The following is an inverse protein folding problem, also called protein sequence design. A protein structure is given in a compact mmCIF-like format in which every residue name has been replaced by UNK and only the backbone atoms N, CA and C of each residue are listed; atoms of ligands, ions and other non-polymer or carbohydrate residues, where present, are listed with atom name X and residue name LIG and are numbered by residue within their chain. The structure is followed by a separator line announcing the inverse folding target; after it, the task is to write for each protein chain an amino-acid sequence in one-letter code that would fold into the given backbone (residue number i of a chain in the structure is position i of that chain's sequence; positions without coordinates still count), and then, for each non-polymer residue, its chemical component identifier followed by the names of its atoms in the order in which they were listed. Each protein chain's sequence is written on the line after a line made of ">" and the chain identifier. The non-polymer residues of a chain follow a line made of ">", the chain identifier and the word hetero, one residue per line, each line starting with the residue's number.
data_IF_108174507551
#
_entry.id   IF_108174507551
#
_cell.length_a   1.000
_cell.length_b   1.000
_cell.length_c   1.000
_cell.angle_alpha   90.00
_cell.angle_beta   90.00
_cell.angle_gamma   90.00
#
_symmetry.space_group_name_H-M   'P 1'
#
loop_
_entity.id
_entity.type
_entity.pdbx_description
1 polymer ?
#
# COMPACT_ATOMS: atom_id res chain seq x y z
N UNK A 1 -2.32 12.48 -1.85
CA UNK A 1 -1.62 11.90 -2.74
C UNK A 1 -1.57 12.88 -3.85
N UNK A 2 -0.67 13.10 -4.84
CA UNK A 2 -0.54 13.53 -6.25
C UNK A 2 -0.47 13.04 -7.50
N UNK A 3 -1.05 13.54 -8.50
CA UNK A 3 -0.91 12.95 -9.99
C UNK A 3 0.72 13.35 -10.32
N UNK A 4 0.96 12.70 -11.38
CA UNK A 4 2.58 12.99 -11.73
C UNK A 4 2.66 12.10 -13.10
N UNK A 5 2.54 12.42 -14.09
CA UNK A 5 2.74 11.96 -15.39
C UNK A 5 2.24 10.30 -15.40
N UNK A 6 1.06 9.76 -15.11
CA UNK A 6 0.78 8.39 -14.77
C UNK A 6 1.07 8.23 -13.69
N UNK A 7 1.96 8.93 -13.04
CA UNK A 7 2.08 7.79 -11.52
C UNK A 7 1.69 9.02 -10.16
N UNK A 8 1.09 7.84 -10.32
CA UNK A 8 0.45 8.76 -8.74
C UNK A 8 0.99 8.12 -6.98
N UNK A 9 1.64 9.34 -6.49
CA UNK A 9 2.92 10.21 -5.27
C UNK A 9 1.81 9.98 -3.71
N UNK A 10 1.84 9.00 -2.75
CA UNK A 10 1.67 8.92 -1.74
C UNK A 10 2.20 8.75 -0.62
N UNK A 11 2.52 9.77 0.50
CA UNK A 11 2.89 10.32 1.71
C UNK A 11 1.82 9.43 3.11
N UNK A 12 2.53 8.86 4.05
CA UNK A 12 1.97 8.63 4.83
C UNK A 12 1.43 9.43 5.70
N UNK A 13 0.23 9.23 6.24
CA UNK A 13 -0.51 10.37 7.33
C UNK A 13 -0.83 9.63 8.29
N UNK A 14 -0.09 10.03 9.70
CA UNK A 14 -0.57 10.04 11.05
C UNK A 14 -1.50 10.38 11.70
N UNK A 15 -2.07 11.64 11.18
CA UNK A 15 -3.00 11.94 11.77
C UNK A 15 -4.74 11.86 11.59
N UNK A 16 -4.91 10.36 10.73
CA UNK A 16 -6.80 10.40 10.69
C UNK A 16 -6.57 8.97 9.76
N UNK A 17 -8.12 8.77 9.86
CA UNK A 17 -8.05 7.31 9.53
C UNK A 17 -8.62 7.14 8.04
N UNK A 18 -7.82 8.36 7.10
CA UNK A 18 -7.83 8.34 5.78
C UNK A 18 -6.72 7.55 4.92
N UNK A 19 -7.64 6.65 4.38
CA UNK A 19 -6.93 5.48 3.73
C UNK A 19 -6.00 6.35 2.30
N UNK A 20 -4.69 6.62 2.33
CA UNK A 20 -4.46 7.76 1.45
C UNK A 20 -3.84 6.60 -0.22
N UNK A 21 -3.36 5.39 0.15
CA UNK A 21 -3.35 4.78 -0.64
C UNK A 21 -4.93 4.12 -1.47
N UNK A 22 -5.54 3.77 -0.47
CA UNK A 22 -6.95 3.60 -0.82
C UNK A 22 -7.63 4.81 -1.94
N UNK A 23 -7.44 6.04 -1.58
CA UNK A 23 -7.65 6.78 -2.44
C UNK A 23 -6.70 7.14 -3.67
N UNK A 24 -5.57 6.84 -3.47
CA UNK A 24 -4.63 6.73 -4.76
C UNK A 24 -5.34 5.41 -5.58
N UNK A 25 -5.46 4.43 -5.35
CA UNK A 25 -6.13 3.25 -6.17
C UNK A 25 -7.27 3.79 -6.66
N UNK A 26 -8.07 4.75 -6.12
CA UNK A 26 -9.47 4.92 -6.56
C UNK A 26 -9.27 5.82 -7.95
N UNK A 27 -8.58 6.83 -7.62
CA UNK A 27 -8.08 7.70 -8.90
C UNK A 27 -7.36 7.09 -10.08
N UNK A 28 -6.39 6.17 -9.66
CA UNK A 28 -5.46 5.25 -10.96
C UNK A 28 -6.77 4.60 -11.88
N UNK A 29 -5.63 4.42 -13.05
CA UNK A 29 -6.27 3.35 -14.36
C UNK A 29 -5.29 2.66 -14.59
N UNK A 30 -5.78 1.30 -15.05
CA UNK A 30 -4.95 0.31 -15.66
C UNK A 30 -3.91 0.69 -16.10
N UNK A 31 -2.35 0.56 -16.02
CA UNK A 31 -0.94 0.87 -16.61
C UNK A 31 -0.58 2.31 -15.52
N UNK A 32 -1.53 2.55 -14.55
CA UNK A 32 -0.90 3.42 -13.79
C UNK A 32 0.02 2.42 -12.32
N UNK A 33 1.05 3.48 -11.93
CA UNK A 33 2.16 3.22 -11.31
C UNK A 33 1.66 3.95 -10.15
N UNK A 34 0.91 3.35 -8.53
CA UNK A 34 1.09 4.21 -7.31
C UNK A 34 2.84 4.27 -6.01
N UNK A 35 3.27 5.15 -6.64
CA UNK A 35 4.71 5.25 -5.67
C UNK A 35 4.65 5.55 -4.10
N UNK A 36 4.82 4.72 -3.23
CA UNK A 36 4.53 4.90 -1.32
C UNK A 36 5.70 5.44 -1.48
N UNK A 37 6.15 6.95 -0.92
CA UNK A 37 7.34 7.59 -0.37
C UNK A 37 7.36 6.63 1.40
N UNK A 38 8.49 6.68 1.38
CA UNK A 38 8.94 6.03 3.10
C UNK A 38 7.74 6.28 4.39
N UNK A 39 7.42 5.43 5.28
CA UNK A 39 6.44 5.57 6.24
C UNK A 39 5.64 4.59 6.50
N UNK A 40 4.85 4.31 7.41
CA UNK A 40 3.96 3.24 8.25
C UNK A 40 2.51 4.26 7.46
N UNK A 41 1.96 2.82 6.50
CA UNK A 41 0.79 3.43 6.26
C UNK A 41 -0.55 2.47 6.90
N UNK A 42 -1.50 2.62 7.95
CA UNK A 42 -2.21 2.27 8.75
C UNK A 42 -3.80 1.35 7.77
N UNK A 43 -3.40 0.78 6.70
CA UNK A 43 -4.76 0.86 6.01
C UNK A 43 -4.79 -0.48 5.52
N UNK A 44 -6.48 -1.41 5.18
CA UNK A 44 -6.21 -2.07 4.36
C UNK A 44 -6.01 -1.63 2.79
N UNK A 45 -5.53 -2.47 1.92
CA UNK A 45 -5.13 -2.59 0.44
C UNK A 45 -6.00 -3.55 -0.41
N UNK A 46 -7.06 -3.01 -1.10
CA UNK A 46 -7.72 -3.48 -2.04
C UNK A 46 -7.09 -3.20 -3.73
N UNK A 47 -5.99 -3.99 -4.17
CA UNK A 47 -5.33 -3.54 -5.26
C UNK A 47 -6.74 -3.24 -6.60
N UNK A 48 -5.98 -2.60 -7.65
CA UNK A 48 -7.11 -2.54 -8.52
C UNK A 48 -6.04 -3.04 -9.65
N UNK A 49 -7.20 -3.62 -10.83
CA UNK A 49 -6.48 -4.97 -11.49
C UNK A 49 -5.79 -4.19 -12.51
N UNK A 50 -4.93 -4.13 -12.90
CA UNK A 50 -3.62 -3.69 -13.51
C UNK A 50 -2.93 -2.37 -13.43
N UNK A 51 -3.29 -2.11 -12.01
CA UNK A 51 -2.46 -0.85 -11.13
C UNK A 51 -1.64 -1.49 -10.47
N UNK A 52 -0.23 -0.74 -10.20
CA UNK A 52 1.40 -1.22 -9.39
C UNK A 52 1.13 -0.65 -8.65
N UNK A 53 1.36 -0.91 -7.53
CA UNK A 53 2.49 -0.71 -6.32
C UNK A 53 4.00 -0.83 -6.22
N UNK A 54 4.28 0.93 -6.03
CA UNK A 54 5.84 0.29 -5.86
C UNK A 54 6.40 1.10 -4.68
N UNK A 55 6.87 0.76 -3.32
CA UNK A 55 7.69 1.62 -2.25
C UNK A 55 9.24 2.45 -3.27
N UNK A 56 9.05 3.60 -2.29
CA UNK A 56 10.64 4.40 -2.92
C UNK A 56 11.25 4.24 -1.64
N UNK A 57 12.57 4.15 -1.78
CA UNK A 57 13.85 4.27 -0.60
C UNK A 57 14.06 2.68 -0.37
N UNK A 58 14.72 2.96 0.82
CA UNK A 58 15.47 1.31 1.17
C UNK A 58 14.43 0.60 1.67
N UNK A 59 14.96 -0.98 1.63
CA UNK A 59 14.35 -1.89 1.75
C UNK A 59 13.55 -1.74 3.52
N UNK A 60 12.35 -1.63 3.69
CA UNK A 60 11.98 -1.87 4.77
C UNK A 60 11.32 -0.12 5.22
N UNK A 61 11.71 0.67 4.20
CA UNK A 61 11.39 2.28 4.53
C UNK A 61 9.74 2.53 4.44
N UNK A 62 9.35 1.97 3.79
CA UNK A 62 7.72 2.00 3.63
C UNK A 62 7.49 0.23 4.07
N UNK A 63 6.11 0.72 4.71
CA UNK A 63 5.94 0.07 5.74
C UNK A 63 4.28 -0.50 5.24
N UNK A 64 3.51 -1.41 5.28
CA UNK A 64 1.88 -1.45 4.97
C UNK A 64 1.65 -1.93 6.46
N UNK A 65 0.62 -1.81 7.33
CA UNK A 65 0.64 -2.11 8.70
C UNK A 65 -1.12 -2.48 8.76
N UNK A 66 -1.87 -3.59 9.00
CA UNK A 66 -3.13 -3.63 9.81
C UNK A 66 -2.87 -4.94 10.95
N UNK A 67 -3.41 -4.18 11.65
CA UNK A 67 -3.51 -5.31 13.52
C UNK A 67 -4.54 -6.38 13.12
N UNK A 68 -5.50 -6.27 12.53
CA UNK A 68 -6.62 -6.94 12.96
C UNK A 68 -7.89 -7.78 11.21
N UNK A 69 -6.86 -7.37 10.39
CA UNK A 69 -7.48 -7.67 9.51
C UNK A 69 -6.65 -7.74 7.70
N UNK A 70 -6.87 -8.50 7.08
CA UNK A 70 -6.20 -9.39 5.74
C UNK A 70 -5.69 -7.33 5.06
N UNK A 71 -4.63 -7.10 5.36
CA UNK A 71 -3.64 -6.24 4.63
C UNK A 71 -3.77 -6.33 3.38
N UNK A 72 -3.70 -6.51 2.67
CA UNK A 72 -3.78 -6.80 0.93
C UNK A 72 -4.64 -7.83 0.57
N UNK A 73 -5.40 -7.69 -0.39
CA UNK A 73 -5.76 -8.11 -1.62
C UNK A 73 -5.61 -8.04 -2.41
N UNK A 74 -5.30 -8.44 -3.65
CA UNK A 74 -4.80 -8.80 -4.99
C UNK A 74 -5.17 -8.75 -6.05
N UNK A 75 -5.87 -7.95 -7.09
CA UNK A 75 -6.74 -8.06 -8.34
C UNK A 75 -5.77 -8.42 -9.20
N UNK A 76 -6.27 -8.59 -11.14
CA UNK A 76 -5.48 -9.34 -11.77
C UNK A 76 -4.29 -8.28 -12.28
N UNK A 77 -3.29 -8.69 -12.64
CA UNK A 77 -2.47 -8.20 -13.47
C UNK A 77 -1.79 -6.72 -12.64
N UNK A 78 -0.97 -7.04 -11.29
CA UNK A 78 -0.70 -5.95 -10.26
C UNK A 78 0.89 -6.83 -10.35
N UNK A 79 1.80 -5.94 -10.40
CA UNK A 79 3.08 -5.79 -9.79
C UNK A 79 2.99 -4.86 -7.92
N UNK A 80 3.64 -5.73 -7.05
CA UNK A 80 4.00 -5.26 -5.92
C UNK A 80 5.27 -5.22 -5.63
N UNK A 81 5.88 -4.04 -4.85
CA UNK A 81 7.32 -4.20 -4.84
C UNK A 81 7.97 -3.74 -3.74
N UNK A 82 8.78 -3.79 -3.31
CA UNK A 82 9.64 -2.89 -2.40
C UNK A 82 9.25 -2.28 -1.36
N UNK A 83 8.26 -2.86 -0.52
CA UNK A 83 7.53 -2.35 0.64
C UNK A 83 7.46 -3.37 1.38
N UNK A 84 7.58 -3.45 3.07
CA UNK A 84 6.96 -4.34 3.81
C UNK A 84 5.74 -4.13 4.34
N UNK A 85 5.29 -5.98 4.32
CA UNK A 85 3.88 -5.91 5.00
C UNK A 85 3.50 -6.32 6.17
N UNK A 86 3.20 -6.10 7.02
CA UNK A 86 3.22 -6.28 8.76
C UNK A 86 1.80 -6.26 9.54
N UNK A 87 1.21 -7.40 10.29
CA UNK A 87 0.36 -7.39 10.68
C UNK A 87 0.97 -8.03 12.51
N UNK A 88 0.27 -7.15 13.11
CA UNK A 88 0.07 -7.72 14.82
C UNK A 88 -0.59 -8.93 15.41
N UNK A 89 -1.46 -9.38 14.64
CA UNK A 89 -2.26 -10.73 14.19
C UNK A 89 -1.46 -11.70 14.20
N UNK A 90 -0.37 -11.90 15.08
CA UNK A 90 0.23 -13.89 15.80
C UNK A 90 -0.02 -14.41 16.27
N UNK A 91 -1.25 -15.48 16.13
CA UNK A 91 -1.46 -16.48 16.90
C UNK A 91 -0.34 -17.58 16.82
N UNK A 92 0.99 -17.25 17.23
CA UNK A 92 1.63 -18.67 17.39
C UNK A 92 1.02 -19.52 18.29
N UNK A 93 0.86 -20.52 17.63
CA UNK A 93 0.34 -21.80 18.70
C UNK A 93 1.82 -22.06 19.10
N UNK A 94 2.01 -21.67 20.42
CA UNK A 94 3.05 -22.61 21.30
C UNK A 94 3.01 -24.18 21.35
N UNK A 95 4.21 -24.91 20.64
CA UNK A 95 4.06 -26.40 20.28
C UNK A 95 4.17 -26.79 21.72
#
# INVERSE_FOLDING_TARGET
>A
WWLDNNTLKVIPCTITTHTIIGWALAAAAAGDVILLHPGTYEEVITCKAGVDIKGIGTKGSVVIYQPSADIITVADNVELQNFTVSSSAHSSLSA
#
